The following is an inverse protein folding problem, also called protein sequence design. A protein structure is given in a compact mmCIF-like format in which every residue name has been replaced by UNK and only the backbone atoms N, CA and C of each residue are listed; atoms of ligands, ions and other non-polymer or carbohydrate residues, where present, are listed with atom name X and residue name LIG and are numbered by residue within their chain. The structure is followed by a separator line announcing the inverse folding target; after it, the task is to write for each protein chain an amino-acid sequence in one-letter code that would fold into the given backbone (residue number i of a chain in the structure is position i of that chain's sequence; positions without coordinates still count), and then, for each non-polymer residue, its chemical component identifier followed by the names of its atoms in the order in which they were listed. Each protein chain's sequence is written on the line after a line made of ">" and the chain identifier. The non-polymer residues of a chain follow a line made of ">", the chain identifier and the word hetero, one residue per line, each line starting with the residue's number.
data_IF_433073198509
#
_entry.id   IF_433073198509
#
_cell.length_a   1.000
_cell.length_b   1.000
_cell.length_c   1.000
_cell.angle_alpha   90.00
_cell.angle_beta   90.00
_cell.angle_gamma   90.00
#
_symmetry.space_group_name_H-M   'P 1'
#
loop_
_entity.id
_entity.type
_entity.pdbx_description
1 polymer ?
#
# COMPACT_ATOMS: atom_id res chain seq x y z
N UNK A 1 -11.44 -24.39 7.54
CA UNK A 1 -12.34 -23.38 7.30
C UNK A 1 -12.36 -22.72 8.42
N UNK A 2 -11.61 -22.96 9.46
CA UNK A 2 -11.64 -21.39 10.52
C UNK A 2 -10.52 -20.73 10.07
N UNK A 3 -9.30 -21.15 9.47
CA UNK A 3 -8.34 -20.25 9.61
C UNK A 3 -8.60 -19.08 8.42
N UNK A 4 -9.56 -19.27 7.34
CA UNK A 4 -9.76 -18.11 6.38
C UNK A 4 -10.64 -16.93 7.25
N UNK A 5 -11.48 -17.40 8.15
CA UNK A 5 -12.54 -16.44 8.78
C UNK A 5 -11.81 -15.83 9.70
N UNK A 6 -10.75 -16.39 10.51
CA UNK A 6 -9.84 -15.91 11.10
C UNK A 6 -8.98 -14.82 10.48
N UNK A 7 -8.42 -14.77 9.75
CA UNK A 7 -7.47 -14.50 8.56
C UNK A 7 -8.94 -13.21 8.14
N UNK A 8 -9.79 -13.06 7.56
CA UNK A 8 -10.62 -12.31 7.71
C UNK A 8 -10.96 -11.18 8.71
N UNK A 9 -11.54 -11.79 10.27
CA UNK A 9 -11.54 -10.99 11.05
C UNK A 9 -10.15 -10.09 11.31
N UNK A 10 -8.51 -11.02 11.11
CA UNK A 10 -7.65 -10.50 11.52
C UNK A 10 -7.22 -8.58 10.63
N UNK A 11 -8.09 -8.97 9.30
CA UNK A 11 -7.42 -8.16 8.07
C UNK A 11 -9.08 -6.48 8.96
N UNK A 12 -9.92 -7.21 8.93
CA UNK A 12 -11.06 -6.52 9.33
C UNK A 12 -10.97 -5.57 10.98
N UNK A 13 -10.21 -6.13 11.76
CA UNK A 13 -10.01 -5.69 13.23
C UNK A 13 -8.82 -4.80 12.72
N UNK A 14 -7.67 -5.30 12.14
CA UNK A 14 -6.79 -4.33 11.51
C UNK A 14 -7.16 -2.92 11.15
N UNK A 15 -8.15 -2.86 10.18
CA UNK A 15 -8.65 -2.06 9.17
C UNK A 15 -9.41 -0.90 10.10
N UNK A 16 -10.47 -1.36 11.21
CA UNK A 16 -10.97 -0.79 12.33
C UNK A 16 -10.00 -0.07 13.21
N UNK A 17 -8.94 -1.17 13.75
CA UNK A 17 -7.84 -0.58 14.32
C UNK A 17 -6.59 1.12 13.75
N UNK A 18 -7.10 0.73 12.59
CA UNK A 18 -6.21 2.03 12.05
C UNK A 18 -7.15 2.66 11.07
N UNK A 19 -8.31 2.77 10.92
CA UNK A 19 -9.53 3.26 10.11
C UNK A 19 -8.91 5.09 10.51
N UNK A 20 -8.70 5.61 11.30
CA UNK A 20 -8.42 7.54 10.73
C UNK A 20 -7.13 7.71 10.22
N UNK A 21 -6.06 6.50 10.42
CA UNK A 21 -5.37 6.55 9.29
C UNK A 21 -5.46 6.66 7.82
N UNK A 22 -6.21 5.40 7.45
CA UNK A 22 -7.24 4.99 6.15
C UNK A 22 -8.02 6.60 5.56
N UNK A 23 -8.89 7.31 6.40
CA UNK A 23 -9.12 8.00 6.19
C UNK A 23 -8.67 9.45 5.64
N UNK A 24 -7.51 9.06 6.79
CA UNK A 24 -6.37 10.66 6.35
C UNK A 24 -5.44 10.00 4.89
N UNK A 25 -4.75 9.22 4.73
CA UNK A 25 -4.45 8.51 3.21
C UNK A 25 -5.88 8.74 2.16
N UNK A 26 -6.71 8.72 2.06
CA UNK A 26 -7.87 8.87 1.28
C UNK A 26 -8.00 10.45 1.21
N UNK A 27 -8.01 11.43 2.22
CA UNK A 27 -7.61 12.72 1.93
C UNK A 27 -6.50 13.24 1.37
N UNK A 28 -5.24 12.92 1.90
CA UNK A 28 -4.04 13.36 1.04
C UNK A 28 -4.28 12.82 -0.22
N UNK A 29 -4.85 11.81 -0.83
CA UNK A 29 -4.83 11.01 -2.32
C UNK A 29 -5.59 12.02 -3.06
N UNK A 30 -7.03 12.65 -2.42
CA UNK A 30 -7.76 13.34 -3.54
C UNK A 30 -6.89 14.66 -3.29
N UNK A 31 -6.26 15.27 -2.51
CA UNK A 31 -5.60 16.55 -2.77
C UNK A 31 -4.85 16.84 -3.24
N UNK A 32 -4.11 15.17 -3.46
CA UNK A 32 -3.16 15.07 -4.09
C UNK A 32 -3.40 15.12 -6.06
N UNK A 33 -4.23 14.30 -5.96
CA UNK A 33 -5.63 13.96 -7.02
C UNK A 33 -5.73 15.58 -7.77
N UNK A 34 -6.19 16.32 -6.89
CA UNK A 34 -6.89 17.93 -7.46
C UNK A 34 -5.50 18.11 -7.96
N UNK A 35 -4.46 18.85 -7.32
CA UNK A 35 -2.83 18.91 -7.67
C UNK A 35 -2.55 18.79 -8.95
N UNK A 36 -2.82 17.37 -9.35
CA UNK A 36 -2.54 16.49 -10.32
C UNK A 36 -3.24 16.55 -11.68
N UNK A 37 -4.57 17.45 -11.93
CA UNK A 37 -5.39 17.92 -12.44
C UNK A 37 -4.39 19.02 -14.12
N UNK A 38 -4.67 17.80 -15.27
CA UNK A 38 -3.87 18.54 -16.05
C UNK A 38 -2.59 17.96 -16.50
N UNK A 39 -2.21 16.84 -15.66
CA UNK A 39 -0.84 16.24 -15.58
C UNK A 39 -0.82 15.52 -16.96
N UNK A 40 0.30 14.83 -17.15
CA UNK A 40 0.51 13.57 -17.96
C UNK A 40 0.77 12.55 -17.04
N UNK A 41 -0.83 12.11 -16.84
CA UNK A 41 -0.78 11.04 -16.24
C UNK A 41 0.02 9.35 -16.94
N UNK A 42 -0.37 9.40 -17.79
CA UNK A 42 0.66 7.72 -18.35
C UNK A 42 1.82 7.68 -18.50
N UNK A 43 2.50 9.00 -18.14
CA UNK A 43 3.87 8.91 -18.42
C UNK A 43 4.33 9.11 -16.72
N UNK A 44 3.79 9.11 -15.76
CA UNK A 44 3.54 9.28 -14.68
C UNK A 44 3.58 7.52 -14.00
N UNK A 45 2.79 7.00 -14.87
CA UNK A 45 2.57 5.14 -14.19
C UNK A 45 3.23 4.43 -13.95
N UNK A 46 4.55 4.35 -14.73
CA UNK A 46 5.52 3.27 -14.52
C UNK A 46 6.52 3.40 -13.41
N UNK A 47 6.66 5.05 -12.97
CA UNK A 47 7.14 5.19 -11.71
C UNK A 47 6.55 5.12 -10.49
N UNK A 48 5.16 5.54 -10.63
CA UNK A 48 4.26 4.48 -9.52
C UNK A 48 4.21 3.65 -9.48
N UNK A 49 4.25 2.63 -10.18
CA UNK A 49 4.39 1.22 -10.11
C UNK A 49 5.56 0.69 -9.48
N UNK A 50 6.54 1.08 -9.58
CA UNK A 50 8.07 1.00 -9.16
C UNK A 50 7.66 1.52 -7.85
N UNK A 51 7.62 2.84 -7.71
CA UNK A 51 7.71 2.73 -6.05
C UNK A 51 6.62 1.89 -5.21
N UNK A 52 5.43 1.61 -6.02
CA UNK A 52 4.29 0.56 -4.93
C UNK A 52 4.89 -0.72 -5.00
N UNK A 53 5.88 -1.29 -6.21
CA UNK A 53 6.62 -2.60 -5.95
C UNK A 53 7.23 -2.00 -4.59
N UNK A 54 8.06 -1.30 -4.76
CA UNK A 54 9.44 -1.35 -3.73
C UNK A 54 9.12 -0.98 -2.36
N UNK A 55 7.45 -0.62 -2.56
CA UNK A 55 6.67 -0.24 -0.92
C UNK A 55 6.20 -2.06 -0.73
N UNK A 56 6.08 -2.58 -1.74
CA UNK A 56 5.42 -4.07 -0.95
C UNK A 56 6.49 -5.16 -0.96
N UNK A 57 7.41 -4.77 -1.61
CA UNK A 57 8.69 -5.60 -1.23
C UNK A 57 9.41 -5.13 0.34
N UNK A 58 9.48 -4.06 0.60
CA UNK A 58 9.94 -3.32 1.73
C UNK A 58 8.44 -4.21 3.08
N UNK A 59 7.25 -3.69 2.68
CA UNK A 59 6.49 -4.44 3.57
C UNK A 59 6.59 -5.93 3.91
N UNK A 60 6.36 -6.28 2.71
CA UNK A 60 6.92 -8.30 3.41
C UNK A 60 8.33 -8.58 4.10
N UNK A 61 9.15 -7.66 3.97
CA UNK A 61 10.41 -8.18 4.90
C UNK A 61 10.53 -7.56 6.04
N UNK A 62 9.85 -6.11 6.24
CA UNK A 62 9.88 -5.69 7.57
C UNK A 62 8.28 -5.78 8.31
N UNK A 63 7.28 -6.64 7.56
CA UNK A 63 6.11 -6.97 8.74
C UNK A 63 6.48 -7.82 9.90
N UNK A 64 7.26 -9.25 9.45
CA UNK A 64 7.61 -10.14 9.79
C UNK A 64 8.58 -9.57 11.01
N UNK A 65 9.15 -8.83 10.96
CA UNK A 65 10.40 -7.83 11.83
C UNK A 65 9.54 -7.59 12.87
N UNK A 66 9.01 -6.51 12.34
CA UNK A 66 8.04 -5.85 13.59
C UNK A 66 7.14 -6.33 14.35
N UNK A 67 6.44 -7.62 13.74
CA UNK A 67 5.79 -8.64 15.21
C UNK A 67 6.76 -9.62 15.37
N UNK A 68 8.26 -9.61 15.66
CA UNK A 68 9.29 -9.77 16.38
C UNK A 68 8.60 -11.51 15.73
N UNK A 69 8.76 -11.81 14.69
CA UNK A 69 8.51 -13.52 13.96
C UNK A 69 9.42 -13.26 12.87
N UNK A 70 9.79 -14.61 12.44
CA UNK A 70 10.26 -14.40 11.02
C UNK A 70 9.66 -15.41 10.43
N UNK A 71 10.01 -15.51 8.53
CA UNK A 71 9.82 -15.86 7.58
C UNK A 71 9.54 -17.86 8.00
N UNK A 72 10.49 -18.15 8.69
CA UNK A 72 10.47 -19.55 9.11
C UNK A 72 9.46 -19.96 10.41
N UNK A 73 8.70 -19.09 10.72
CA UNK A 73 7.45 -19.56 11.66
C UNK A 73 5.75 -19.48 10.19
N UNK A 74 6.27 -19.69 9.53
CA UNK A 74 5.40 -19.29 8.29
C UNK A 74 4.88 -20.98 7.79
N UNK A 75 4.28 -21.34 8.77
CA UNK A 75 3.86 -23.08 8.76
C UNK A 75 2.79 -23.00 7.68
N UNK A 76 1.74 -22.27 8.22
CA UNK A 76 0.04 -22.21 7.55
C UNK A 76 0.43 -21.63 5.95
N UNK A 77 -0.15 -22.09 4.98
CA UNK A 77 -0.12 -21.04 3.62
C UNK A 77 -0.95 -19.75 4.05
N UNK A 78 -2.13 -19.49 5.07
CA UNK A 78 -2.55 -18.61 5.38
C UNK A 78 -1.49 -17.56 6.28
N UNK A 79 -0.85 -17.82 6.79
CA UNK A 79 0.12 -17.09 7.53
C UNK A 79 0.91 -16.33 6.27
N UNK A 80 1.05 -17.08 4.89
CA UNK A 80 1.26 -16.55 3.76
C UNK A 80 0.48 -15.53 3.12
N UNK A 81 -1.12 -16.08 2.92
CA UNK A 81 -1.88 -15.19 2.24
C UNK A 81 -2.33 -13.91 3.22
N UNK A 82 -2.17 -13.60 4.70
CA UNK A 82 -1.87 -11.99 5.03
C UNK A 82 -0.64 -11.71 4.91
N UNK A 83 0.51 -12.12 5.11
CA UNK A 83 1.93 -11.33 5.37
C UNK A 83 2.03 -10.93 3.78
N UNK A 84 1.68 -11.62 2.30
CA UNK A 84 1.04 -11.02 1.07
C UNK A 84 -0.16 -9.90 0.61
N UNK A 85 -1.12 -10.13 1.50
CA UNK A 85 -2.05 -9.25 1.37
C UNK A 85 -1.69 -8.29 2.24
N UNK A 86 -0.62 -8.03 3.51
CA UNK A 86 0.21 -6.45 4.14
C UNK A 86 0.66 -6.14 3.23
N UNK A 87 1.42 -6.71 2.36
CA UNK A 87 2.43 -5.86 1.81
C UNK A 87 1.67 -5.24 0.17
N UNK A 88 1.16 -6.21 -0.25
CA UNK A 88 -0.10 -6.04 -1.57
C UNK A 88 -0.70 -4.18 -1.04
N UNK A 89 -1.26 -4.57 0.22
CA UNK A 89 -1.57 -3.42 0.43
C UNK A 89 -1.14 -1.83 0.45
N UNK A 90 -0.03 -2.17 0.78
CA UNK A 90 1.53 -1.39 1.48
C UNK A 90 1.88 -0.85 -0.58
N UNK A 91 1.87 -1.77 -1.32
CA UNK A 91 2.11 -1.36 -2.50
C UNK A 91 0.77 -0.63 -3.23
N UNK A 92 -0.26 -1.11 -3.14
CA UNK A 92 -1.12 -0.38 -3.66
C UNK A 92 -1.49 1.16 -2.80
N UNK A 93 -1.64 1.12 -1.76
CA UNK A 93 -1.08 2.28 -1.22
C UNK A 93 -0.23 3.63 -1.58
N UNK A 94 1.10 2.95 -1.98
CA UNK A 94 2.31 3.54 -2.42
C UNK A 94 1.66 3.96 -4.09
N UNK A 95 1.47 3.15 -4.56
CA UNK A 95 1.49 3.40 -6.13
C UNK A 95 0.49 4.33 -5.99
N UNK A 96 -0.92 4.55 -5.35
CA UNK A 96 -1.68 5.21 -5.63
C UNK A 96 -1.65 6.99 -5.18
N UNK A 97 -0.54 7.07 -4.06
CA UNK A 97 -0.18 7.94 -3.45
C UNK A 97 0.93 8.25 -4.43
N UNK A 98 2.05 7.72 -5.32
CA UNK A 98 2.85 8.33 -5.81
C UNK A 98 2.49 8.71 -7.42
N UNK A 99 1.29 8.37 -8.18
CA UNK A 99 0.94 8.49 -9.20
C UNK A 99 0.68 9.74 -9.29
N UNK A 100 -0.33 10.27 -8.56
CA UNK A 100 -0.95 12.02 -8.61
C UNK A 100 0.71 12.71 -8.25
N UNK A 101 1.08 12.31 -7.09
CA UNK A 101 2.62 13.37 -6.93
C UNK A 101 3.93 13.04 -7.93
N UNK A 102 3.96 12.33 -8.94
CA UNK A 102 4.81 12.02 -9.42
C UNK A 102 4.21 13.25 -10.94
N UNK A 103 2.75 13.10 -10.76
CA UNK A 103 2.09 13.63 -12.02
C UNK A 103 2.34 15.03 -12.08
N UNK A 104 1.89 15.61 -10.42
CA UNK A 104 2.10 17.35 -10.26
C UNK A 104 3.61 17.29 -10.11
N UNK A 105 4.66 16.93 -9.89
CA UNK A 105 5.94 17.17 -9.98
C UNK A 105 6.31 17.29 -11.37
N UNK A 106 6.11 16.10 -11.89
CA UNK A 106 6.58 16.61 -13.59
C UNK A 106 5.80 18.01 -14.14
N UNK A 107 4.52 18.07 -14.39
CA UNK A 107 3.81 19.32 -14.33
C UNK A 107 4.35 20.58 -13.82
N UNK A 108 4.83 20.46 -13.00
CA UNK A 108 5.30 21.70 -11.89
C UNK A 108 6.86 21.96 -12.94
N UNK A 109 7.17 20.97 -13.56
CA UNK A 109 8.82 20.96 -14.11
C UNK A 109 8.67 21.72 -15.75
N UNK A 110 7.37 21.67 -16.07
CA UNK A 110 7.09 22.02 -17.79
C UNK A 110 6.24 22.88 -17.80
N UNK A 111 6.40 24.01 -16.62
CA UNK A 111 5.60 25.63 -16.60
C UNK A 111 6.78 26.06 -15.92
#
# INVERSE_FOLDING_TARGET
>A
MYEVWLMLNIVYELALAVWPWLLALAVLWLLLMARARGGRWRASLPGAIALGLAMAVFAFFVTPVWNKSSLAEMKYWVDWANLLGIAAACGVAGAALAWPLLTGMRRRRQA
#
